data_IF_478949590998
#
_entry.id   IF_478949590998
#
_cell.length_a   1.000
_cell.length_b   1.000
_cell.length_c   1.000
_cell.angle_alpha   90.00
_cell.angle_beta   90.00
_cell.angle_gamma   90.00
#
_symmetry.space_group_name_H-M   'P 1'
#
loop_
_entity.id
_entity.type
_entity.pdbx_description
1 polymer ?
#
# COMPACT_ATOMS: atom_id res chain seq x y z
N UNK A 1 1.50 0.61 -17.60
CA UNK A 1 0.97 -0.33 -18.37
C UNK A 1 -0.13 -0.89 -17.35
N UNK A 2 -1.32 -1.66 -18.37
CA UNK A 2 -2.04 -2.17 -17.64
C UNK A 2 -2.73 -3.64 -17.43
N UNK A 3 -2.92 -4.42 -17.26
CA UNK A 3 -3.23 -5.97 -17.25
C UNK A 3 -4.34 -6.31 -16.84
N UNK A 4 -5.84 -5.74 -18.11
CA UNK A 4 -6.83 -6.12 -17.58
C UNK A 4 -6.89 -7.90 -17.79
N UNK A 5 -8.08 -7.93 -16.61
CA UNK A 5 -8.32 -9.45 -15.94
C UNK A 5 -9.16 -10.14 -17.13
N UNK A 6 -8.57 -11.73 -17.30
CA UNK A 6 -9.48 -12.50 -17.91
C UNK A 6 -10.85 -12.52 -17.13
N UNK A 7 -11.69 -12.99 -18.06
CA UNK A 7 -12.87 -13.01 -17.01
C UNK A 7 -12.77 -14.45 -16.06
N UNK A 8 -12.29 -15.25 -16.38
CA UNK A 8 -11.58 -16.40 -15.32
C UNK A 8 -11.30 -16.01 -14.04
N UNK A 9 -9.68 -14.90 -13.68
CA UNK A 9 -9.90 -14.10 -12.94
C UNK A 9 -10.42 -13.32 -12.03
N UNK A 10 -11.33 -12.63 -13.09
CA UNK A 10 -12.30 -11.39 -12.95
C UNK A 10 -13.24 -12.60 -11.94
N UNK A 11 -13.74 -13.35 -12.39
CA UNK A 11 -14.82 -14.49 -11.38
C UNK A 11 -14.02 -14.71 -10.03
N UNK A 12 -12.69 -15.42 -10.34
CA UNK A 12 -11.82 -15.18 -8.50
C UNK A 12 -11.82 -14.16 -7.82
N UNK A 13 -12.22 -12.58 -8.33
CA UNK A 13 -11.70 -11.88 -7.58
C UNK A 13 -13.31 -11.32 -7.08
N UNK A 14 -14.23 -11.35 -8.13
CA UNK A 14 -15.59 -11.10 -7.71
C UNK A 14 -16.00 -12.21 -6.25
N UNK A 15 -15.24 -13.75 -6.10
CA UNK A 15 -15.66 -14.42 -5.01
C UNK A 15 -15.07 -14.00 -3.98
N UNK A 16 -13.77 -13.48 -4.38
CA UNK A 16 -12.61 -13.69 -2.91
C UNK A 16 -13.16 -11.83 -1.69
N UNK A 17 -14.44 -11.56 -2.46
CA UNK A 17 -15.05 -11.34 -1.16
C UNK A 17 -15.02 -10.29 0.18
N UNK A 18 -13.73 -9.61 0.37
CA UNK A 18 -12.83 -8.79 1.05
C UNK A 18 -11.88 -9.47 1.74
N UNK A 19 -11.55 -10.41 1.26
CA UNK A 19 -9.95 -11.02 1.23
C UNK A 19 -9.29 -10.81 0.01
N UNK A 20 -7.65 -10.47 0.26
CA UNK A 20 -6.68 -10.22 -0.19
C UNK A 20 -6.43 -11.12 -1.08
N UNK A 21 -6.09 -10.93 -1.89
CA UNK A 21 -5.91 -12.08 -3.46
C UNK A 21 -4.44 -12.41 -3.38
N UNK A 22 -3.51 -13.37 -3.00
CA UNK A 22 -2.37 -13.37 -3.46
C UNK A 22 -1.77 -13.99 -4.80
N UNK A 23 -1.12 -13.56 -5.47
CA UNK A 23 -1.05 -13.86 -6.87
C UNK A 23 0.93 -13.89 -6.91
N UNK A 24 0.94 -15.38 -7.24
CA UNK A 24 2.32 -15.97 -6.92
C UNK A 24 2.91 -15.88 -8.13
N UNK A 25 4.28 -15.16 -8.68
CA UNK A 25 4.93 -15.46 -10.01
C UNK A 25 5.65 -16.86 -9.32
N UNK A 26 5.35 -17.97 -10.99
CA UNK A 26 6.07 -18.67 -10.79
C UNK A 26 7.19 -18.68 -11.36
N UNK A 27 7.92 -17.96 -11.44
CA UNK A 27 9.36 -17.68 -12.32
C UNK A 27 10.20 -17.50 -10.96
N UNK A 28 10.09 -16.40 -9.85
CA UNK A 28 10.51 -16.19 -8.83
C UNK A 28 10.02 -17.00 -7.34
N UNK A 29 9.01 -17.09 -7.49
CA UNK A 29 8.01 -17.59 -6.05
C UNK A 29 7.59 -16.58 -5.74
N UNK A 30 7.72 -14.99 -5.75
CA UNK A 30 7.24 -14.11 -5.05
C UNK A 30 6.16 -13.92 -4.73
N UNK A 31 5.43 -13.61 -3.78
CA UNK A 31 3.96 -13.76 -3.53
C UNK A 31 3.33 -12.00 -3.82
N UNK A 32 2.21 -11.88 -4.68
CA UNK A 32 2.01 -10.34 -4.38
C UNK A 32 0.71 -10.42 -4.05
N UNK A 33 0.32 -9.06 -3.60
CA UNK A 33 -1.21 -9.17 -3.21
C UNK A 33 -1.86 -7.66 -4.04
N UNK A 34 -2.88 -8.32 -4.69
CA UNK A 34 -3.99 -7.49 -5.45
C UNK A 34 -4.77 -7.13 -4.69
N UNK A 35 -4.69 -5.38 -4.50
CA UNK A 35 -5.45 -4.52 -3.83
C UNK A 35 -6.38 -3.69 -4.69
N UNK A 36 -7.66 -3.52 -4.46
CA UNK A 36 -8.22 -2.59 -5.34
C UNK A 36 -7.42 -0.73 -5.04
N UNK A 37 -7.21 -0.14 -6.38
CA UNK A 37 -6.43 1.07 -6.57
C UNK A 37 -7.29 2.03 -5.64
N UNK A 38 -8.41 2.09 -5.65
CA UNK A 38 -8.58 2.68 -3.99
C UNK A 38 -8.57 2.32 -2.64
N UNK A 39 -8.29 1.34 -2.63
CA UNK A 39 -7.02 0.99 -1.01
C UNK A 39 -5.73 1.27 -1.10
N UNK A 40 -5.13 1.27 -2.22
CA UNK A 40 -3.78 1.30 -2.80
C UNK A 40 -3.44 2.63 -2.17
N UNK A 41 -4.45 3.62 -2.71
CA UNK A 41 -4.04 5.23 -2.20
C UNK A 41 -4.57 5.76 -1.35
N UNK A 42 -5.31 5.37 -0.31
CA UNK A 42 -5.58 5.29 0.99
C UNK A 42 -4.41 5.33 1.94
N UNK A 43 -4.15 3.56 1.87
CA UNK A 43 -2.79 3.22 2.46
C UNK A 43 -1.84 3.91 1.98
N UNK A 44 -1.40 4.63 1.00
CA UNK A 44 -0.02 5.60 0.59
C UNK A 44 -0.07 7.33 1.01
N UNK A 45 -1.38 7.20 0.95
CA UNK A 45 -1.76 8.43 1.85
C UNK A 45 -1.50 8.32 3.73
N UNK A 46 -2.05 7.35 3.91
CA UNK A 46 -1.90 7.19 5.62
C UNK A 46 -0.46 7.21 6.14
N UNK A 47 0.22 6.90 5.12
CA UNK A 47 1.42 6.38 5.28
C UNK A 47 2.43 7.53 4.78
N UNK A 48 2.30 8.08 3.96
CA UNK A 48 2.77 9.70 3.41
C UNK A 48 2.57 10.52 4.57
N UNK A 49 1.42 10.64 4.97
CA UNK A 49 1.18 11.72 6.63
C UNK A 49 1.82 11.57 7.63
N UNK A 50 1.94 10.08 8.15
CA UNK A 50 2.72 9.58 8.58
C UNK A 50 4.17 10.03 9.05
N UNK A 51 4.82 9.88 8.20
CA UNK A 51 6.08 10.51 7.71
C UNK A 51 6.10 11.87 7.67
N UNK A 52 5.16 12.41 7.33
CA UNK A 52 5.44 13.86 7.71
C UNK A 52 5.37 14.29 8.75
N UNK A 53 4.49 14.23 9.09
CA UNK A 53 4.09 14.03 10.70
C UNK A 53 5.80 13.74 12.29
N UNK A 54 6.12 12.79 11.25
CA UNK A 54 7.85 12.37 12.06
C UNK A 54 8.97 13.53 11.79
N UNK A 55 8.35 13.38 10.59
CA UNK A 55 9.48 14.75 9.76
C UNK A 55 9.36 16.19 10.83
N UNK A 56 7.62 16.52 11.36
CA UNK A 56 7.67 17.41 11.72
C UNK A 56 7.90 17.53 13.39
N UNK A 57 7.68 16.67 13.85
CA UNK A 57 8.39 16.17 15.31
C UNK A 57 9.87 16.33 15.58
N UNK A 58 10.25 15.72 14.71
CA UNK A 58 12.11 15.49 14.45
C UNK A 58 12.72 17.32 14.59
N UNK A 59 11.56 17.47 13.56
CA UNK A 59 12.39 18.93 13.62
C UNK A 59 11.88 20.11 14.77
N UNK A 60 10.77 19.81 15.70
CA UNK A 60 10.39 20.42 16.77
C UNK A 60 11.03 20.35 17.85
N UNK A 61 11.72 18.91 17.73
CA UNK A 61 13.01 19.04 19.23
C UNK A 61 14.19 19.25 18.79
N UNK A 62 14.39 19.21 17.64
CA UNK A 62 15.63 19.96 17.30
C UNK A 62 15.65 21.65 17.80
N UNK A 63 14.34 22.07 17.06
CA UNK A 63 14.60 23.76 17.17
C UNK A 63 14.36 23.72 18.61
N UNK A 64 13.50 22.88 19.92
CA UNK A 64 13.74 22.95 21.16
C UNK A 64 15.09 22.94 22.14
N UNK A 65 15.69 21.71 21.53
CA UNK A 65 17.67 21.49 21.71
C UNK A 65 18.32 22.80 21.84
N UNK A 66 18.05 23.69 20.62
CA UNK A 66 18.79 24.39 20.09
C UNK A 66 18.63 25.86 20.82
N UNK A 67 16.82 25.89 21.87
CA UNK A 67 17.00 27.21 22.53
C UNK A 67 16.45 27.18 23.95
N UNK A 68 17.39 26.14 24.42
CA UNK A 68 17.32 25.24 26.13
C UNK A 68 19.41 25.88 25.79
#
# INVERSE_FOLDING_TARGET
MDITLSPEQQQVLDQSAGHLIHVTDPRTSASYLLIPEEQYENIREAIEEERVQKAIHATGMKNAAARS
#
